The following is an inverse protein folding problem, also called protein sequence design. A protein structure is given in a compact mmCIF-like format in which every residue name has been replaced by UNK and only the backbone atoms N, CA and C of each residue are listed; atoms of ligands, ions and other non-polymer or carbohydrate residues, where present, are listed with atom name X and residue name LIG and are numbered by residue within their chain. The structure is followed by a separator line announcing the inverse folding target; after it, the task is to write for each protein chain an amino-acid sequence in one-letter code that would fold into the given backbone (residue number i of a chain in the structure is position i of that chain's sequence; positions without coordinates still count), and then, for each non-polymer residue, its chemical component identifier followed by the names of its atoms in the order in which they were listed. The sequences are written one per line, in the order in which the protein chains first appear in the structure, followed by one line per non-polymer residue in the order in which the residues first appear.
data_IF_347899871747
#
_entry.id   IF_347899871747
#
_cell.length_a   1.000
_cell.length_b   1.000
_cell.length_c   1.000
_cell.angle_alpha   90.00
_cell.angle_beta   90.00
_cell.angle_gamma   90.00
#
_symmetry.space_group_name_H-M   'P 1'
#
loop_
_entity.id
_entity.type
_entity.pdbx_description
1 polymer ?
#
# COMPACT_ATOMS: atom_id res chain seq x y z
N UNK A 1 -50.65 -29.16 3.78
CA UNK A 1 -49.27 -29.97 3.81
C UNK A 1 -48.62 -28.75 3.22
N UNK A 2 -47.60 -28.11 4.21
CA UNK A 2 -46.37 -27.29 4.22
C UNK A 2 -45.17 -27.49 4.56
N UNK A 3 -44.27 -28.40 3.80
CA UNK A 3 -42.96 -28.73 4.12
C UNK A 3 -42.49 -27.71 5.21
N UNK A 4 -41.84 -28.01 5.90
CA UNK A 4 -40.89 -27.97 6.91
C UNK A 4 -39.49 -28.23 6.79
N UNK A 5 -38.55 -27.18 5.69
CA UNK A 5 -36.88 -27.60 5.49
C UNK A 5 -36.10 -27.41 6.72
N UNK A 6 -36.09 -28.12 7.05
CA UNK A 6 -34.47 -28.35 8.32
C UNK A 6 -32.91 -28.14 7.29
N UNK A 7 -32.40 -27.26 7.79
CA UNK A 7 -31.39 -27.18 7.36
C UNK A 7 -30.21 -28.09 8.33
N UNK A 8 -29.56 -29.33 7.83
CA UNK A 8 -28.78 -29.90 7.96
C UNK A 8 -26.98 -28.88 8.20
N UNK A 9 -26.68 -29.17 9.24
CA UNK A 9 -25.23 -29.17 9.39
C UNK A 9 -24.44 -29.98 8.51
N UNK A 10 -24.05 -29.61 7.45
CA UNK A 10 -22.56 -30.32 7.14
C UNK A 10 -21.58 -29.54 7.25
N UNK A 11 -20.72 -30.37 8.19
CA UNK A 11 -19.41 -30.08 8.53
C UNK A 11 -18.38 -30.92 7.19
N UNK A 12 -17.95 -30.17 6.88
CA UNK A 12 -16.78 -30.47 5.72
C UNK A 12 -15.49 -30.19 5.73
N UNK A 13 -14.45 -30.70 6.24
CA UNK A 13 -12.78 -29.84 6.71
C UNK A 13 -12.63 -30.04 4.98
N UNK A 14 -11.18 -28.73 5.33
CA UNK A 14 -9.90 -29.24 4.32
C UNK A 14 -10.28 -28.09 2.94
N UNK A 15 -9.95 -27.02 3.17
CA UNK A 15 -8.97 -26.38 1.79
C UNK A 15 -8.91 -24.94 2.56
N UNK A 16 -7.35 -24.98 3.30
CA UNK A 16 -6.52 -23.74 3.46
C UNK A 16 -6.53 -22.76 2.57
N UNK A 17 -7.56 -22.09 2.48
CA UNK A 17 -7.41 -20.40 1.17
C UNK A 17 -7.15 -19.62 2.70
N UNK A 18 -5.60 -19.04 2.44
CA UNK A 18 -5.66 -17.75 3.35
C UNK A 18 -6.67 -16.43 3.16
N UNK A 19 -7.62 -16.45 3.24
CA UNK A 19 -8.25 -15.41 3.59
C UNK A 19 -7.72 -14.29 4.31
N UNK A 20 -6.83 -13.97 4.26
CA UNK A 20 -7.48 -12.60 4.86
C UNK A 20 -8.78 -12.20 4.60
N UNK A 21 -9.59 -11.24 5.31
CA UNK A 21 -10.25 -10.58 5.82
C UNK A 21 -11.09 -9.96 4.44
N UNK A 22 -11.17 -10.26 3.21
CA UNK A 22 -11.41 -9.94 2.04
C UNK A 22 -13.18 -10.30 2.36
N UNK A 23 -13.68 -9.18 2.50
CA UNK A 23 -15.65 -9.32 2.35
C UNK A 23 -15.54 -10.00 0.81
N UNK A 24 -16.15 -10.86 0.74
CA UNK A 24 -16.16 -11.54 -0.29
C UNK A 24 -17.51 -10.66 -0.76
N UNK A 25 -17.16 -9.79 -2.06
CA UNK A 25 -18.36 -9.36 -2.69
C UNK A 25 -19.21 -10.30 -3.16
N UNK A 26 -20.31 -11.20 -2.18
CA UNK A 26 -21.77 -11.36 -3.36
C UNK A 26 -22.66 -10.69 -3.95
N UNK A 27 -22.47 -10.85 -5.36
CA UNK A 27 -24.01 -9.96 -6.29
C UNK A 27 -24.78 -9.58 -5.01
N UNK A 28 -24.87 -7.71 -5.11
CA UNK A 28 -25.14 -6.71 -4.20
C UNK A 28 -27.11 -7.36 -4.16
N UNK A 29 -27.22 -8.05 -2.82
CA UNK A 29 -28.50 -7.72 -2.33
C UNK A 29 -28.51 -6.31 -2.04
N UNK A 30 -30.44 -6.18 -2.26
CA UNK A 30 -30.24 -4.80 -1.90
C UNK A 30 -30.33 -4.43 -0.21
N UNK A 31 -29.56 -5.31 0.44
CA UNK A 31 -29.54 -4.67 1.90
C UNK A 31 -27.97 -4.31 2.54
N UNK A 32 -26.51 -4.14 2.04
CA UNK A 32 -25.83 -4.13 1.91
C UNK A 32 -25.73 -2.99 2.32
N UNK A 33 -25.78 -2.08 3.83
CA UNK A 33 -25.08 -1.47 4.06
C UNK A 33 -24.03 -1.43 4.45
N UNK A 34 -23.15 -0.46 3.91
CA UNK A 34 -21.60 -0.02 4.31
C UNK A 34 -21.60 -0.46 5.45
N UNK A 35 -20.29 -1.31 6.14
CA UNK A 35 -20.58 -1.96 7.79
C UNK A 35 -20.36 -0.66 8.56
N UNK A 36 -20.72 -0.43 9.87
CA UNK A 36 -20.70 0.49 10.75
C UNK A 36 -18.75 0.01 11.16
N UNK A 37 -18.66 2.07 11.78
CA UNK A 37 -17.30 2.59 12.03
C UNK A 37 -16.77 0.97 13.21
N UNK A 38 -17.95 0.53 13.84
CA UNK A 38 -17.73 -0.32 14.80
C UNK A 38 -17.21 -1.75 13.93
N UNK A 39 -17.57 -2.09 13.23
CA UNK A 39 -17.48 -3.12 12.69
C UNK A 39 -15.92 -3.13 11.70
N UNK A 40 -16.14 -2.37 10.99
CA UNK A 40 -15.15 -1.97 10.48
C UNK A 40 -13.60 -2.05 11.23
N UNK A 41 -13.64 -1.09 12.24
CA UNK A 41 -12.48 -1.08 12.56
C UNK A 41 -12.15 -1.95 14.02
N UNK A 42 -13.01 -2.93 14.30
CA UNK A 42 -12.89 -4.60 14.79
C UNK A 42 -12.49 -5.36 13.35
N UNK A 43 -12.72 -5.15 12.24
CA UNK A 43 -11.93 -6.26 11.47
C UNK A 43 -10.85 -5.67 10.53
N UNK A 44 -10.18 -4.27 10.54
CA UNK A 44 -9.40 -4.03 10.30
C UNK A 44 -7.59 -4.37 11.29
N UNK A 45 -6.84 -4.89 10.28
CA UNK A 45 -5.60 -5.86 10.90
C UNK A 45 -4.78 -4.56 12.03
N UNK A 46 -4.53 -4.81 13.21
CA UNK A 46 -3.65 -4.31 13.50
C UNK A 46 -2.28 -4.57 13.30
N UNK A 47 -1.32 -4.12 13.02
CA UNK A 47 0.05 -4.47 12.68
C UNK A 47 1.22 -4.35 13.97
N UNK A 48 2.04 -5.33 13.89
CA UNK A 48 3.34 -5.34 15.13
C UNK A 48 3.67 -3.55 15.22
N UNK A 49 3.29 -2.49 15.20
CA UNK A 49 3.87 -1.65 15.55
C UNK A 49 2.04 -0.50 16.13
N UNK A 50 1.14 -1.36 16.30
CA UNK A 50 0.48 -1.03 16.43
C UNK A 50 -0.83 -0.09 15.36
N UNK A 51 -0.16 0.36 14.37
CA UNK A 51 -0.95 0.61 13.43
C UNK A 51 -1.76 -0.34 12.48
N UNK A 52 -2.97 1.03 11.68
CA UNK A 52 -4.31 -0.15 11.29
C UNK A 52 -3.31 -0.25 9.74
N UNK A 53 -3.97 -1.21 8.99
CA UNK A 53 -3.21 -1.79 7.79
C UNK A 53 -4.83 -1.71 6.97
N UNK A 54 -5.09 -0.45 6.00
CA UNK A 54 -6.07 -0.65 5.51
C UNK A 54 -5.70 -0.92 3.71
N UNK A 55 -6.62 -1.69 2.87
CA UNK A 55 -6.31 -1.73 1.48
C UNK A 55 -5.36 -2.56 0.96
N UNK A 56 -4.63 -3.11 1.53
CA UNK A 56 -3.73 -4.14 1.56
C UNK A 56 -2.47 -3.96 2.15
N UNK A 57 -2.19 -2.49 2.16
CA UNK A 57 0.04 -2.08 2.32
C UNK A 57 -0.47 -0.58 2.76
N UNK A 58 -1.24 -0.47 3.13
CA UNK A 58 -1.36 1.24 3.20
C UNK A 58 -1.71 1.42 5.35
N UNK A 59 -0.61 2.28 5.78
CA UNK A 59 -0.71 2.76 7.01
C UNK A 59 -1.90 3.71 7.54
N UNK A 60 -2.53 3.57 8.57
CA UNK A 60 -3.52 4.48 9.24
C UNK A 60 -2.84 4.62 10.56
N UNK A 61 -2.62 5.72 11.18
CA UNK A 61 -1.58 5.55 12.02
C UNK A 61 -2.07 5.14 13.70
N UNK A 62 -3.64 5.41 13.89
CA UNK A 62 -4.62 5.90 15.10
C UNK A 62 -5.72 5.37 14.31
N UNK A 63 -6.87 5.44 16.01
CA UNK A 63 -7.79 5.01 16.06
C UNK A 63 -8.82 6.60 15.14
N UNK A 64 -8.30 7.48 15.14
CA UNK A 64 -9.16 8.96 15.09
C UNK A 64 -8.77 8.97 13.17
N UNK A 65 -7.55 8.73 12.82
CA UNK A 65 -7.30 8.85 11.48
C UNK A 65 -8.18 7.71 10.49
N UNK A 66 -7.59 6.12 11.81
CA UNK A 66 -8.98 5.15 10.63
C UNK A 66 -10.51 5.68 10.83
N UNK A 67 -11.15 6.64 12.14
CA UNK A 67 -12.35 6.73 11.53
C UNK A 67 -12.83 7.95 10.73
N UNK A 68 -11.50 8.60 10.59
CA UNK A 68 -11.65 9.63 9.49
C UNK A 68 -11.46 8.93 8.12
N UNK A 69 -10.42 7.92 7.84
CA UNK A 69 -10.60 7.15 6.92
C UNK A 69 -12.21 6.47 6.19
N UNK A 70 -12.87 6.05 7.26
CA UNK A 70 -14.29 4.95 7.73
C UNK A 70 -15.36 5.91 6.99
N UNK A 71 -15.07 7.60 7.44
CA UNK A 71 -16.50 8.61 7.31
C UNK A 71 -16.25 9.24 5.76
N UNK A 72 -15.06 8.82 5.28
CA UNK A 72 -14.62 9.38 3.80
C UNK A 72 -15.03 8.02 3.02
N UNK A 73 -14.55 6.97 3.04
CA UNK A 73 -15.01 5.74 2.42
C UNK A 73 -16.40 5.89 2.11
N UNK A 74 -17.81 5.89 3.25
CA UNK A 74 -18.79 6.28 3.26
C UNK A 74 -19.01 7.27 2.56
N UNK A 75 -17.87 8.65 2.27
CA UNK A 75 -18.69 9.67 1.87
C UNK A 75 -18.73 9.76 0.50
N UNK A 76 -19.78 10.65 0.02
CA UNK A 76 -19.75 10.75 -1.77
C UNK A 76 -18.35 10.66 -2.18
N UNK A 77 -18.90 9.77 -3.67
CA UNK A 77 -17.51 10.14 -4.03
C UNK A 77 -17.38 10.93 -5.09
N UNK A 78 -15.89 11.76 -5.08
CA UNK A 78 -15.36 12.43 -6.25
C UNK A 78 -14.79 11.86 -7.04
N UNK A 79 -15.24 12.21 -8.39
CA UNK A 79 -14.67 10.96 -9.57
C UNK A 79 -13.26 12.36 -10.46
N UNK A 80 -12.45 12.04 -10.65
CA UNK A 80 -11.30 12.64 -11.42
C UNK A 80 -10.31 11.18 -11.32
N UNK A 81 -9.50 11.42 -12.56
CA UNK A 81 -8.98 11.09 -13.64
C UNK A 81 -7.28 11.07 -13.51
N UNK A 82 -6.73 10.34 -12.90
CA UNK A 82 -4.36 9.87 -13.15
C UNK A 82 -4.23 9.48 -11.98
N UNK A 83 -2.20 9.15 -12.07
CA UNK A 83 -1.76 8.48 -11.31
C UNK A 83 -2.35 9.39 -9.75
N UNK A 84 -2.42 9.07 -8.86
CA UNK A 84 -3.13 9.68 -7.99
C UNK A 84 -2.08 9.76 -6.50
N UNK A 85 -2.22 11.26 -5.99
CA UNK A 85 -0.98 11.48 -4.88
C UNK A 85 -2.43 11.50 -4.06
N UNK A 86 -1.77 10.93 -2.70
CA UNK A 86 -2.39 10.86 -1.17
C UNK A 86 -2.39 12.27 -0.95
N UNK A 87 -3.83 13.06 -0.42
CA UNK A 87 -4.04 14.15 0.45
C UNK A 87 -4.32 14.01 1.96
N UNK A 88 -3.89 15.15 2.44
CA UNK A 88 -4.61 15.37 3.87
C UNK A 88 -4.78 16.98 3.92
N UNK A 89 -5.99 17.15 4.31
CA UNK A 89 -6.91 18.25 4.21
C UNK A 89 -6.79 18.91 3.07
N UNK A 90 -7.29 17.95 1.74
CA UNK A 90 -6.71 18.76 0.29
C UNK A 90 -5.59 19.60 0.35
N UNK A 91 -4.41 18.86 0.48
CA UNK A 91 -2.93 19.29 0.52
C UNK A 91 -2.35 17.83 -0.26
N UNK A 92 -1.63 17.97 -1.32
CA UNK A 92 -0.41 16.75 -1.70
C UNK A 92 0.03 16.67 -0.51
N UNK A 93 -0.06 15.42 0.14
CA UNK A 93 0.88 14.89 0.96
C UNK A 93 2.20 14.28 -0.01
N UNK A 94 3.16 14.94 0.34
CA UNK A 94 4.27 14.95 -0.92
C UNK A 94 5.19 15.10 0.36
N UNK A 95 6.44 15.08 0.28
CA UNK A 95 7.97 15.84 0.45
C UNK A 95 8.43 16.85 -0.08
N UNK A 96 8.93 17.84 0.54
CA UNK A 96 9.85 19.35 0.64
C UNK A 96 10.44 18.89 -0.89
N UNK A 97 11.03 19.88 -1.53
CA UNK A 97 12.24 19.39 -2.74
C UNK A 97 13.71 19.23 -1.72
N UNK A 98 13.62 19.75 -0.60
CA UNK A 98 15.15 19.19 -0.05
C UNK A 98 14.50 17.80 0.57
N UNK A 99 13.67 17.53 0.76
CA UNK A 99 13.30 16.00 1.65
C UNK A 99 13.52 14.81 0.49
N UNK A 100 12.54 15.32 -0.62
CA UNK A 100 12.98 13.87 -2.01
C UNK A 100 14.11 13.63 -2.83
N UNK A 101 14.90 14.79 -2.44
CA UNK A 101 16.25 15.05 -2.68
C UNK A 101 17.38 14.22 -1.85
N UNK A 102 17.00 13.82 -0.74
CA UNK A 102 17.56 13.46 0.51
C UNK A 102 16.80 11.90 0.95
N UNK A 103 15.96 10.73 0.41
CA UNK A 103 15.41 9.97 1.78
C UNK A 103 16.10 9.12 1.96
N UNK A 104 17.11 9.38 3.12
CA UNK A 104 17.77 8.15 3.30
C UNK A 104 16.72 7.12 4.25
N UNK A 105 17.41 6.01 4.03
CA UNK A 105 16.93 4.61 4.38
C UNK A 105 17.86 3.35 4.77
N UNK A 106 17.18 2.33 5.70
CA UNK A 106 18.84 1.31 5.90
C UNK A 106 17.81 0.51 5.92
N UNK A 107 18.53 -0.86 5.89
CA UNK A 107 18.16 -2.48 5.30
C UNK A 107 18.19 -3.19 6.48
N UNK A 108 16.82 -3.84 7.51
CA UNK A 108 17.42 -4.18 8.63
C UNK A 108 18.48 -5.62 8.64
N UNK A 109 19.59 -5.63 9.37
CA UNK A 109 19.99 -6.87 9.45
C UNK A 109 19.12 -8.47 9.49
N UNK A 110 18.10 -7.80 10.25
CA UNK A 110 17.48 -9.23 10.54
C UNK A 110 16.50 -9.93 9.61
N UNK A 111 17.04 -9.62 8.13
CA UNK A 111 16.42 -9.93 7.42
C UNK A 111 17.58 -11.16 6.76
N UNK A 112 18.63 -11.54 7.89
CA UNK A 112 20.21 -12.54 8.49
C UNK A 112 20.07 -12.84 6.51
N UNK A 113 19.95 -14.28 5.90
CA UNK A 113 20.76 -14.46 4.57
C UNK A 113 20.18 -13.83 3.29
N UNK A 114 18.66 -13.39 3.89
CA UNK A 114 18.22 -12.02 2.68
C UNK A 114 18.55 -10.98 2.49
N UNK A 115 19.27 -10.80 3.77
CA UNK A 115 19.29 -9.20 3.73
C UNK A 115 19.83 -8.42 2.38
N UNK A 116 20.68 -8.45 1.70
CA UNK A 116 21.59 -8.30 0.61
C UNK A 116 20.55 -8.56 -0.69
N UNK A 117 19.71 -9.55 -0.87
CA UNK A 117 18.88 -9.77 -0.97
C UNK A 117 17.44 -8.34 -1.65
N UNK A 118 17.34 -7.73 -0.35
CA UNK A 118 16.70 -7.08 -0.04
C UNK A 118 16.76 -5.19 -0.57
N UNK A 119 18.52 -5.56 0.32
CA UNK A 119 19.33 -4.41 -0.54
C UNK A 119 19.10 -3.82 -2.37
N UNK A 120 18.98 -5.43 -3.05
CA UNK A 120 19.48 -4.92 -4.30
C UNK A 120 17.90 -4.65 -4.55
N UNK A 121 16.84 -5.52 -4.11
CA UNK A 121 15.31 -5.02 -4.40
C UNK A 121 15.04 -3.91 -4.07
N UNK A 122 15.57 -2.92 -2.69
CA UNK A 122 15.25 -1.67 -2.41
C UNK A 122 15.67 -0.87 -3.80
N UNK A 123 17.35 -1.03 -3.96
CA UNK A 123 18.02 -0.39 -4.75
C UNK A 123 17.54 -0.08 -5.98
N UNK A 124 16.98 -1.56 -6.88
CA UNK A 124 15.98 -1.25 -7.87
C UNK A 124 14.84 -0.99 -7.88
N UNK A 125 13.77 -0.96 -7.18
CA UNK A 125 12.43 -0.45 -6.84
C UNK A 125 12.75 1.46 -7.03
N UNK A 126 13.59 1.87 -5.89
CA UNK A 126 13.96 3.45 -6.26
C UNK A 126 14.83 3.84 -7.19
N UNK A 127 15.00 2.95 -8.10
CA UNK A 127 15.75 3.13 -9.34
C UNK A 127 14.95 3.47 -10.36
N UNK A 128 13.69 3.10 -9.99
CA UNK A 128 12.48 3.41 -11.05
C UNK A 128 12.08 4.70 -11.12
N UNK A 129 12.13 5.27 -9.50
CA UNK A 129 11.62 6.42 -9.48
C UNK A 129 12.69 7.16 -9.76
N UNK A 130 13.93 7.27 -9.54
CA UNK A 130 14.98 8.09 -9.61
C UNK A 130 14.92 8.28 -11.22
N UNK A 131 14.77 7.18 -11.68
CA UNK A 131 14.98 7.28 -13.19
C UNK A 131 14.31 8.12 -14.09
N UNK A 132 13.17 7.85 -13.23
CA UNK A 132 11.61 8.97 -14.33
C UNK A 132 12.14 10.64 -13.78
N UNK A 133 12.62 11.02 -12.15
CA UNK A 133 12.26 12.38 -11.91
C UNK A 133 13.81 12.27 -11.09
N UNK A 134 15.16 12.88 -11.65
CA UNK A 134 16.45 13.20 -11.12
C UNK A 134 16.02 14.34 -10.37
N UNK A 135 14.42 14.71 -9.45
CA UNK A 135 14.44 15.52 -7.91
C UNK A 135 14.58 14.00 -7.02
N UNK A 136 14.41 13.09 -7.35
CA UNK A 136 14.09 12.20 -6.32
C UNK A 136 15.34 11.39 -6.17
N UNK A 137 15.99 11.18 -4.78
CA UNK A 137 17.07 10.13 -4.30
C UNK A 137 16.66 9.51 -2.87
N UNK A 138 16.76 8.63 -3.30
CA UNK A 138 16.85 7.46 -2.07
C UNK A 138 17.95 7.20 -1.77
N UNK A 139 18.43 7.47 -0.44
CA UNK A 139 19.99 7.41 -0.71
C UNK A 139 20.14 5.97 1.14
N UNK A 140 20.16 4.93 0.30
CA UNK A 140 20.75 3.80 1.45
C UNK A 140 22.36 4.31 1.77
N UNK A 141 22.04 3.46 3.64
CA UNK A 141 22.71 4.12 4.77
C UNK A 141 22.68 2.58 5.28
N UNK A 142 23.90 1.76 4.62
CA UNK A 142 24.40 0.76 5.11
C UNK A 142 24.62 0.72 6.55
N UNK A 143 25.78 2.23 7.06
CA UNK A 143 26.27 1.87 8.60
C UNK A 143 25.47 1.84 9.44
N UNK A 144 23.75 2.53 9.30
CA UNK A 144 22.54 1.96 9.43
C UNK A 144 21.91 0.87 10.10
N UNK A 145 22.23 -0.54 9.34
CA UNK A 145 21.56 -1.18 9.61
C UNK A 145 21.53 -2.57 10.54
N UNK A 146 22.82 -2.00 11.21
CA UNK A 146 22.62 -2.65 12.69
C UNK A 146 21.58 -2.38 13.40
N UNK A 147 21.38 -1.04 13.21
CA UNK A 147 20.22 -1.01 14.41
C UNK A 147 19.12 0.00 13.72
N UNK A 148 18.28 -0.56 12.51
CA UNK A 148 17.60 -0.56 11.35
C UNK A 148 16.03 -0.12 12.00
N UNK A 149 15.51 1.09 12.64
CA UNK A 149 14.28 0.65 13.02
C UNK A 149 13.69 2.62 13.08
N UNK A 150 12.49 2.80 13.04
CA UNK A 150 12.04 3.75 13.10
C UNK A 150 12.17 4.36 14.00
N UNK A 151 13.06 4.28 15.28
CA UNK A 151 13.97 4.92 16.13
C UNK A 151 14.94 5.22 15.58
N UNK A 152 15.71 5.10 14.42
CA UNK A 152 17.20 5.44 14.49
C UNK A 152 16.87 6.65 13.26
N UNK A 153 17.28 8.29 14.01
CA UNK A 153 16.96 9.40 13.88
C UNK A 153 18.54 9.96 12.50
N UNK A 154 19.00 9.11 11.90
CA UNK A 154 20.04 8.64 10.72
C UNK A 154 19.26 8.60 9.21
N UNK A 155 18.16 7.97 9.42
CA UNK A 155 17.66 7.65 8.40
C UNK A 155 16.16 8.03 8.57
N UNK A 156 15.47 8.50 7.64
CA UNK A 156 14.21 8.92 6.88
C UNK A 156 13.18 7.86 7.55
N UNK A 157 13.10 6.78 7.05
CA UNK A 157 12.51 5.46 6.87
C UNK A 157 13.72 4.19 7.54
N UNK A 158 12.63 3.14 8.01
CA UNK A 158 13.74 1.69 7.97
C UNK A 158 13.30 0.53 7.01
N UNK A 159 13.75 -0.21 6.59
CA UNK A 159 13.30 -1.17 5.69
C UNK A 159 13.41 -2.66 6.56
N UNK A 160 12.07 -3.30 7.31
CA UNK A 160 12.55 -4.26 8.33
C UNK A 160 11.57 -5.59 7.99
N UNK A 161 12.35 -6.85 8.40
CA UNK A 161 10.87 -7.96 8.01
C UNK A 161 10.06 -7.95 9.18
N UNK A 162 8.83 -8.67 8.86
CA UNK A 162 8.07 -8.76 9.36
C UNK A 162 7.12 -10.50 9.27
N UNK A 163 6.63 -10.92 9.88
CA UNK A 163 6.07 -12.09 9.99
C UNK A 163 4.39 -11.97 9.85
N UNK A 164 3.89 -11.92 8.67
CA UNK A 164 2.45 -11.89 8.60
C UNK A 164 2.00 -12.84 7.60
N UNK A 165 0.71 -12.81 7.32
CA UNK A 165 -0.42 -13.16 6.26
C UNK A 165 -1.12 -12.21 5.50
N UNK A 166 -0.83 -11.15 5.73
CA UNK A 166 -1.91 -9.86 5.56
C UNK A 166 -1.39 -9.47 4.60
N UNK A 167 -0.35 -8.95 3.78
CA UNK A 167 0.55 -8.79 2.82
C UNK A 167 1.94 -9.08 2.85
N UNK A 168 1.82 -8.94 1.27
CA UNK A 168 3.64 -8.81 1.03
C UNK A 168 4.64 -8.00 1.64
N UNK A 169 4.56 -6.74 1.17
CA UNK A 169 4.78 -5.20 1.94
C UNK A 169 3.95 -4.62 2.01
N UNK A 170 4.85 -3.49 2.82
CA UNK A 170 3.23 -2.64 3.14
C UNK A 170 4.53 -1.19 3.44
N UNK A 171 3.50 -0.07 3.39
CA UNK A 171 4.59 1.59 3.27
C UNK A 171 3.70 2.33 4.36
N UNK A 172 3.98 3.61 3.53
CA UNK A 172 3.46 4.61 4.54
C UNK A 172 3.41 6.13 3.35
N UNK A 173 2.80 7.02 4.11
CA UNK A 173 2.48 7.80 3.55
C UNK A 173 3.47 9.08 3.70
N UNK A 174 3.86 10.62 3.40
CA UNK A 174 5.13 11.25 3.92
C UNK A 174 4.55 11.92 4.45
N UNK A 175 2.72 12.18 5.46
CA UNK A 175 2.44 12.49 6.05
C UNK A 175 2.81 11.82 7.76
N UNK A 176 2.86 10.29 7.36
CA UNK A 176 3.03 9.01 8.67
C UNK A 176 4.27 9.63 9.75
N UNK A 177 3.59 9.94 10.75
CA UNK A 177 4.44 9.93 12.11
C UNK A 177 5.41 9.19 11.89
N UNK A 178 6.83 10.06 12.16
CA UNK A 178 7.96 9.32 12.04
C UNK A 178 8.59 8.04 12.31
N UNK A 179 7.53 8.18 13.70
CA UNK A 179 7.88 6.36 14.46
C UNK A 179 6.79 5.15 13.74
N UNK A 180 6.55 5.68 12.59
CA UNK A 180 5.79 4.35 11.97
C UNK A 180 6.19 4.65 10.35
N UNK A 181 7.28 5.16 10.25
CA UNK A 181 7.98 5.39 8.92
C UNK A 181 8.33 3.99 8.68
N UNK A 182 8.04 3.08 8.22
CA UNK A 182 9.15 2.08 7.65
C UNK A 182 8.28 1.23 6.59
N UNK A 183 9.04 0.55 5.97
CA UNK A 183 8.46 -0.36 4.93
C UNK A 183 8.90 -1.84 5.55
N UNK A 184 7.61 -2.45 5.73
CA UNK A 184 7.60 -4.21 6.20
C UNK A 184 7.20 -4.67 4.99
N UNK A 185 8.44 -6.12 5.38
CA UNK A 185 8.30 -7.09 4.13
C UNK A 185 8.18 -8.42 5.24
N UNK A 186 7.18 -8.98 4.10
CA UNK A 186 7.09 -10.19 4.39
C UNK A 186 7.80 -11.05 3.90
N UNK A 187 8.03 -12.40 4.19
CA UNK A 187 8.94 -13.49 3.40
C UNK A 187 8.00 -13.85 2.10
N UNK A 188 6.82 -13.85 2.10
CA UNK A 188 6.30 -14.32 0.81
C UNK A 188 6.26 -13.68 -0.38
N UNK A 189 7.31 -12.40 0.01
CA UNK A 189 7.96 -11.75 -1.18
C UNK A 189 8.30 -12.72 -2.15
N UNK A 190 9.58 -13.57 -1.81
CA UNK A 190 10.13 -14.32 -2.60
C UNK A 190 9.38 -15.08 -3.67
N UNK A 191 7.95 -15.80 -2.88
CA UNK A 191 7.48 -16.59 -3.71
C UNK A 191 6.00 -15.62 -4.57
N UNK A 192 5.75 -14.75 -4.60
CA UNK A 192 4.88 -13.75 -5.05
C UNK A 192 4.78 -14.05 -6.72
N UNK A 193 5.83 -14.98 -7.55
CA UNK A 193 5.18 -15.34 -8.42
C UNK A 193 5.33 -14.23 -9.86
N UNK A 194 5.23 -13.88 -10.57
CA UNK A 194 5.20 -12.48 -11.56
C UNK A 194 5.79 -11.65 -10.73
N UNK A 195 5.50 -11.36 -9.46
CA UNK A 195 5.23 -9.66 -8.89
C UNK A 195 7.36 -9.95 -8.31
N UNK A 196 8.06 -9.62 -9.31
CA UNK A 196 9.28 -9.58 -8.42
C UNK A 196 9.26 -8.32 -7.17
N UNK A 197 10.76 -8.88 -6.69
CA UNK A 197 10.60 -7.96 -5.25
C UNK A 197 10.71 -6.91 -5.68
N UNK A 198 11.76 -6.78 -6.53
CA UNK A 198 12.16 -5.05 -7.33
C UNK A 198 10.57 -4.15 -7.74
N UNK A 199 9.56 -4.90 -8.36
CA UNK A 199 8.45 -4.01 -8.60
C UNK A 199 7.64 -3.98 -7.43
N UNK A 200 7.68 -5.12 -6.47
CA UNK A 200 6.81 -4.86 -5.08
C UNK A 200 7.01 -3.87 -4.32
N UNK A 201 8.69 -3.61 -4.23
CA UNK A 201 9.45 -2.50 -3.50
C UNK A 201 9.48 -1.38 -4.32
N UNK A 202 8.85 -0.99 -5.45
CA UNK A 202 9.07 -0.17 -6.53
C UNK A 202 8.02 0.81 -6.30
N UNK A 203 6.57 -0.45 -5.97
CA UNK A 203 4.88 0.33 -5.67
C UNK A 203 4.79 0.61 -4.20
N UNK A 204 6.02 -0.06 -3.00
CA UNK A 204 5.84 0.34 -1.75
C UNK A 204 6.86 1.84 -1.85
N UNK A 205 7.83 1.71 -2.45
CA UNK A 205 8.16 3.15 -2.78
C UNK A 205 7.59 4.66 -3.16
N UNK A 206 6.96 4.00 -3.80
CA UNK A 206 5.58 4.68 -4.28
C UNK A 206 4.24 5.33 -3.45
N UNK A 207 3.92 4.72 -2.52
CA UNK A 207 3.55 5.27 -1.37
C UNK A 207 4.01 6.29 -0.45
N UNK A 208 5.72 5.58 -0.29
CA UNK A 208 6.45 6.62 0.53
C UNK A 208 7.01 8.28 -0.56
N UNK A 209 6.41 7.83 -1.72
CA UNK A 209 6.74 9.27 -2.67
C UNK A 209 5.60 9.76 -2.21
N UNK A 210 4.24 9.54 -2.00
CA UNK A 210 3.05 10.07 -2.25
C UNK A 210 1.72 9.79 -2.99
N UNK A 211 2.40 8.53 -3.61
CA UNK A 211 1.16 7.94 -4.58
C UNK A 211 0.49 7.07 -3.77
N UNK A 212 -1.11 6.76 -4.21
CA UNK A 212 -1.96 5.77 -4.16
C UNK A 212 -2.17 4.79 -5.15
N UNK A 213 -2.91 3.91 -4.52
CA UNK A 213 -3.37 3.10 -5.29
C UNK A 213 -4.43 3.47 -6.51
N UNK A 214 -4.21 3.32 -7.78
CA UNK A 214 -5.04 3.29 -9.19
C UNK A 214 -6.47 3.01 -9.13
N UNK A 215 -7.07 1.64 -8.25
CA UNK A 215 -7.84 0.91 -8.56
C UNK A 215 -8.86 1.69 -7.33
N UNK A 216 -8.43 2.69 -6.55
CA UNK A 216 -9.33 3.52 -5.44
C UNK A 216 -10.81 4.37 -6.40
N UNK A 217 -9.95 3.98 -7.87
CA UNK A 217 -10.58 5.52 -9.20
C UNK A 217 -11.76 4.81 -9.60
N UNK A 218 -13.11 5.59 -10.15
CA UNK A 218 -13.95 5.03 -10.37
C UNK A 218 -14.12 4.09 -11.55
N UNK A 219 -13.08 4.05 -12.80
CA UNK A 219 -12.64 3.41 -13.69
C UNK A 219 -12.19 2.22 -13.50
N UNK A 220 -11.52 1.52 -12.30
CA UNK A 220 -11.36 0.47 -11.69
C UNK A 220 -12.51 -0.11 -11.93
N UNK A 221 -13.27 0.18 -11.14
CA UNK A 221 -15.10 -0.26 -10.88
C UNK A 221 -14.75 -1.17 -9.97
N UNK A 222 -14.15 -1.59 -8.94
CA UNK A 222 -14.01 -1.98 -7.77
C UNK A 222 -13.03 -1.78 -6.99
N UNK A 223 -12.90 -2.56 -5.62
CA UNK A 223 -11.72 -1.98 -4.56
C UNK A 223 -11.46 -0.66 -4.27
N UNK A 224 -12.86 -0.11 -4.23
CA UNK A 224 -12.86 1.75 -3.48
C UNK A 224 -12.55 1.71 -2.54
N UNK A 225 -11.39 2.63 -2.22
CA UNK A 225 -10.38 3.00 -0.92
C UNK A 225 -11.30 3.88 -0.01
N UNK A 226 -10.97 5.27 -0.64
CA UNK A 226 -11.06 6.85 -0.22
C UNK A 226 -11.41 7.62 -1.57
N UNK A 227 -11.72 8.89 -0.79
CA UNK A 227 -11.35 9.97 -2.02
C UNK A 227 -10.69 11.25 -1.47
N UNK A 228 -9.49 10.55 -0.66
CA UNK A 228 -8.45 11.51 -0.08
C UNK A 228 -7.49 11.83 -1.32
N UNK A 229 -7.02 11.92 -2.58
CA UNK A 229 -6.20 12.14 -3.32
C UNK A 229 -6.75 13.16 -4.33
N UNK A 230 -5.81 13.52 -5.56
CA UNK A 230 -5.96 13.98 -6.91
C UNK A 230 -5.22 13.23 -7.43
N UNK A 231 -5.64 13.09 -9.18
CA UNK A 231 -4.86 13.03 -10.10
C UNK A 231 -3.93 13.39 -10.56
N UNK A 232 -3.05 13.28 -11.11
CA UNK A 232 -1.63 13.57 -12.08
C UNK A 232 -1.71 13.07 -13.08
N UNK A 233 -2.01 12.41 -13.67
CA UNK A 233 -2.39 11.52 -14.96
C UNK A 233 -3.50 11.17 -15.55
N UNK A 234 -4.23 10.56 -16.94
CA UNK A 234 -5.05 9.62 -17.06
C UNK A 234 -5.19 8.60 -16.35
N UNK A 235 -6.27 7.57 -16.18
CA UNK A 235 -6.55 6.37 -15.96
C UNK A 235 -5.20 5.37 -16.32
N UNK A 236 -4.50 4.70 -15.49
CA UNK A 236 -3.66 3.53 -15.69
C UNK A 236 -4.25 2.32 -15.43
N UNK A 237 -4.96 1.49 -15.79
CA UNK A 237 -4.74 0.44 -15.24
C UNK A 237 -3.88 -0.90 -15.04
N UNK A 238 -3.01 -0.45 -15.77
CA UNK A 238 -1.43 -1.19 -15.93
C UNK A 238 -0.29 -0.47 -15.11
N UNK A 239 -0.64 0.63 -14.46
CA UNK A 239 0.09 1.38 -13.33
C UNK A 239 0.94 0.20 -12.07
N UNK A 240 1.69 0.83 -11.81
CA UNK A 240 2.43 0.01 -10.29
C UNK A 240 2.12 0.42 -9.37
N UNK A 241 0.99 1.21 -9.42
CA UNK A 241 0.22 1.44 -8.17
C UNK A 241 -1.03 0.93 -8.44
N UNK A 242 -1.43 -0.21 -9.48
CA UNK A 242 -3.25 -0.60 -9.53
C UNK A 242 -2.55 -2.34 -8.93
N UNK A 243 -3.03 -2.86 -8.27
CA UNK A 243 -3.45 -4.07 -7.93
C UNK A 243 -4.60 -4.94 -9.19
N UNK A 244 -3.62 -5.86 -9.24
CA UNK A 244 -4.10 -6.72 -10.50
C UNK A 244 -5.98 -7.43 -9.94
N UNK A 245 -5.82 -7.86 -8.47
CA UNK A 245 -6.92 -8.31 -7.75
C UNK A 245 -8.12 -7.47 -8.23
N UNK A 246 -7.85 -6.01 -8.54
CA UNK A 246 -8.85 -5.12 -8.17
C UNK A 246 -9.13 -4.40 -9.87
N UNK A 247 -8.79 -5.66 -10.98
CA UNK A 247 -8.79 -5.02 -12.05
C UNK A 247 -7.87 -4.73 -13.27
N UNK A 248 -6.97 -4.47 -12.07
CA UNK A 248 -5.43 -3.93 -12.88
C UNK A 248 -5.20 -5.25 -14.41
N UNK A 249 -4.53 -4.46 -15.00
CA UNK A 249 -3.99 -5.16 -16.05
C UNK A 249 -2.90 -5.93 -16.36
N UNK A 250 -1.51 -4.86 -15.57
CA UNK A 250 -0.37 -5.02 -14.83
C UNK A 250 -0.08 -6.76 -14.71
N UNK A 251 0.70 -7.85 -15.04
CA UNK A 251 0.78 -9.11 -14.80
C UNK A 251 1.65 -9.25 -13.93
N UNK A 252 2.25 -8.28 -13.74
CA UNK A 252 4.10 -8.27 -12.70
C UNK A 252 4.19 -7.27 -12.21
N UNK A 253 3.29 -5.77 -12.40
CA UNK A 253 3.68 -4.81 -11.11
C UNK A 253 4.75 -3.60 -11.93
N UNK A 254 5.53 -4.03 -13.19
CA UNK A 254 6.16 -2.83 -13.60
C UNK A 254 5.31 -1.51 -14.00
N UNK A 255 6.54 -1.01 -14.07
CA UNK A 255 6.31 0.59 -14.08
C UNK A 255 6.07 0.85 -15.18
N UNK A 256 5.19 2.18 -15.37
CA UNK A 256 4.25 2.25 -16.74
C UNK A 256 5.22 4.04 -16.98
N UNK A 257 5.03 4.13 -18.23
CA UNK A 257 5.31 5.44 -19.10
C UNK A 257 4.42 6.57 -18.12
N UNK A 258 2.95 6.08 -17.88
CA UNK A 258 2.16 6.78 -17.26
C UNK A 258 2.66 7.48 -15.53
N UNK A 259 2.86 6.81 -14.79
CA UNK A 259 3.71 6.37 -13.63
C UNK A 259 4.51 6.84 -13.23
N UNK A 260 5.81 7.32 -14.60
CA UNK A 260 6.67 7.88 -14.52
C UNK A 260 5.97 9.80 -14.68
N UNK A 261 5.21 9.75 -15.87
CA UNK A 261 4.73 11.41 -16.11
C UNK A 261 4.25 11.80 -15.10
N UNK A 262 3.52 11.10 -14.27
CA UNK A 262 3.01 11.35 -13.20
C UNK A 262 4.12 12.06 -12.10
N UNK A 263 5.11 11.02 -11.61
CA UNK A 263 5.95 11.40 -10.69
C UNK A 263 6.84 12.83 -10.95
N UNK A 264 6.76 13.23 -12.36
CA UNK A 264 7.33 14.36 -13.06
C UNK A 264 6.82 15.50 -12.43
N UNK A 265 5.44 15.34 -12.65
CA UNK A 265 4.55 16.05 -12.62
C UNK A 265 4.45 16.44 -11.23
N UNK A 266 4.49 15.97 -9.92
CA UNK A 266 4.42 16.29 -8.60
C UNK A 266 5.59 16.53 -8.23
N UNK A 267 6.94 15.86 -8.65
CA UNK A 267 8.28 16.50 -8.10
C UNK A 267 9.11 17.17 -8.93
N UNK A 268 8.91 17.56 -10.66
CA UNK A 268 9.64 17.81 -11.45
C UNK A 268 10.60 16.97 -12.16
N UNK A 269 11.39 17.25 -12.52
CA UNK A 269 12.63 16.94 -12.64
C UNK A 269 14.01 17.83 -13.07
#
# INVERSE_FOLDING_TARGET
MRFTRKLALAATAAAALSLSAVIPATAASPDDSAPSYQEFAASTYRDIDGAYVVNGDEVISNKKELRAFYDRLIGPETRTDGLIVNTVNNIDDKWSASQVANLTYCVSTKFGSRHADVVRAMEGGAALWESASSKIDFRYVSSADANCTTRNNAVVFSVEPVATTQYIARAFFPSTPARQQNVLIDDSIWSAGAWTPTNVLGHELGHVLGFRHEHTRPEAGTCFEDNNWRPLTPYDSSSIMHYPQCNGSSADLSMTSVDRSGVVSLYGN
#
